data_IF_382585711993
#
_entry.id   IF_382585711993
#
_cell.length_a   1.000
_cell.length_b   1.000
_cell.length_c   1.000
_cell.angle_alpha   90.00
_cell.angle_beta   90.00
_cell.angle_gamma   90.00
#
_symmetry.space_group_name_H-M   'P 1'
#
loop_
_entity.id
_entity.type
_entity.pdbx_description
1 polymer ?
#
# COMPACT_ATOMS: atom_id res chain seq x y z
N UNK A 1 -18.87 5.16 0.68
CA UNK A 1 -17.99 4.67 -0.16
C UNK A 1 -17.75 3.14 0.57
N UNK A 2 -17.67 1.68 -0.41
CA UNK A 2 -17.00 0.54 0.41
C UNK A 2 -15.50 0.19 0.00
N UNK A 3 -14.96 0.44 1.08
CA UNK A 3 -13.47 0.07 0.88
C UNK A 3 -13.13 -1.37 1.17
N UNK A 4 -11.83 -2.22 0.31
CA UNK A 4 -11.01 -3.42 0.71
C UNK A 4 -9.96 -3.57 0.73
N UNK A 5 -9.55 -3.93 2.23
CA UNK A 5 -7.95 -3.89 2.67
C UNK A 5 -7.76 -5.47 2.14
N UNK A 6 -6.56 -5.83 2.05
CA UNK A 6 -5.99 -6.97 1.43
C UNK A 6 -5.05 -8.02 2.24
N UNK A 7 -5.14 -8.78 2.46
CA UNK A 7 -4.09 -9.92 3.04
C UNK A 7 -3.73 -11.07 1.86
N UNK A 8 -2.65 -10.98 1.55
CA UNK A 8 -2.33 -11.81 -0.41
C UNK A 8 -0.83 -11.94 -0.13
N UNK A 9 -0.25 -13.20 -0.63
CA UNK A 9 1.06 -13.60 -0.19
C UNK A 9 1.85 -13.02 -1.25
N UNK A 10 2.65 -12.57 -1.12
CA UNK A 10 3.70 -11.95 -2.15
C UNK A 10 4.79 -12.66 -2.28
N UNK A 11 5.25 -12.58 -3.79
CA UNK A 11 6.05 -14.21 -4.35
C UNK A 11 7.11 -12.77 -4.72
N UNK A 12 8.32 -13.58 -5.06
CA UNK A 12 9.31 -13.25 -6.30
C UNK A 12 9.22 -13.02 -7.21
N UNK A 13 8.31 -13.92 -7.81
CA UNK A 13 6.82 -13.54 -9.20
C UNK A 13 6.73 -12.59 -9.64
N UNK A 14 6.82 -11.48 -9.97
CA UNK A 14 6.29 -10.37 -10.25
C UNK A 14 4.65 -10.72 -10.93
N UNK A 15 5.04 -11.57 -11.86
CA UNK A 15 3.78 -12.01 -12.75
C UNK A 15 2.57 -12.85 -11.63
N UNK A 16 3.20 -13.84 -10.83
CA UNK A 16 2.32 -14.64 -9.82
C UNK A 16 1.91 -13.11 -9.15
N UNK A 17 2.33 -12.73 -8.36
CA UNK A 17 1.68 -11.04 -7.91
C UNK A 17 0.74 -10.51 -8.49
N UNK A 18 0.92 -9.96 -9.94
CA UNK A 18 0.00 -9.42 -10.82
C UNK A 18 -1.12 -10.40 -11.26
N UNK A 19 -1.40 -11.61 -10.92
CA UNK A 19 -2.26 -12.63 -11.35
C UNK A 19 -3.08 -12.06 -9.57
N UNK A 20 -2.75 -12.69 -8.68
CA UNK A 20 -3.06 -12.37 -7.82
C UNK A 20 -4.09 -11.30 -7.11
N UNK A 21 -3.35 -9.49 -7.26
CA UNK A 21 -3.60 -8.42 -7.26
C UNK A 21 -4.61 -8.79 -8.45
N UNK A 22 -4.99 -8.56 -9.60
CA UNK A 22 -6.36 -9.18 -10.04
C UNK A 22 -6.91 -9.71 -10.23
N UNK A 23 -7.06 -10.76 -9.57
CA UNK A 23 -8.16 -11.70 -8.81
C UNK A 23 -8.54 -11.26 -7.42
N UNK A 24 -8.00 -10.34 -6.66
CA UNK A 24 -8.16 -9.49 -5.43
C UNK A 24 -9.21 -8.50 -6.11
N UNK A 25 -8.52 -7.33 -7.24
CA UNK A 25 -9.61 -6.36 -7.54
C UNK A 25 -11.16 -6.79 -8.11
N UNK A 26 -11.06 -7.71 -8.80
CA UNK A 26 -11.99 -8.65 -9.07
C UNK A 26 -13.25 -9.00 -8.34
N UNK A 27 -12.47 -9.68 -7.51
CA UNK A 27 -13.36 -10.09 -6.31
C UNK A 27 -13.91 -8.77 -5.29
N UNK A 28 -13.39 -7.82 -5.15
CA UNK A 28 -13.50 -6.59 -4.81
C UNK A 28 -14.51 -5.83 -5.44
N UNK A 29 -14.72 -5.56 -6.82
CA UNK A 29 -15.48 -5.34 -7.18
C UNK A 29 -16.89 -6.08 -7.75
N UNK A 30 -17.00 -7.48 -7.54
CA UNK A 30 -17.82 -8.30 -7.41
C UNK A 30 -18.65 -8.06 -5.97
N UNK A 31 -17.84 -7.32 -4.98
CA UNK A 31 -18.21 -7.30 -4.00
C UNK A 31 -18.82 -6.15 -3.56
N UNK A 32 -18.70 -5.06 -4.65
CA UNK A 32 -19.28 -3.76 -4.56
C UNK A 32 -18.41 -2.96 -4.06
N UNK A 33 -17.62 -3.17 -3.47
CA UNK A 33 -15.98 -2.35 -3.47
C UNK A 33 -16.15 -1.01 -4.45
N UNK A 34 -15.52 -0.24 -3.82
CA UNK A 34 -14.88 1.06 -4.87
C UNK A 34 -13.77 1.30 -4.72
N UNK A 35 -12.84 1.08 -3.75
CA UNK A 35 -11.53 1.06 -3.42
C UNK A 35 -11.20 0.10 -3.18
N UNK A 36 -10.14 -0.84 -3.42
CA UNK A 36 -9.29 -1.55 -2.83
C UNK A 36 -7.78 -1.38 -2.58
N UNK A 37 -7.16 -1.64 -1.17
CA UNK A 37 -6.00 -1.46 -0.76
C UNK A 37 -4.83 -2.76 -0.91
N UNK A 38 -3.32 -2.96 -1.09
CA UNK A 38 -2.87 -3.83 -1.00
C UNK A 38 -1.39 -3.27 -0.29
N UNK A 39 -0.19 -4.66 0.23
CA UNK A 39 0.23 -4.33 0.82
C UNK A 39 1.64 -3.86 0.33
N UNK A 40 2.62 -3.23 1.22
CA UNK A 40 4.14 -2.99 0.54
C UNK A 40 4.85 -4.26 0.10
N UNK A 41 5.00 -3.79 -1.02
CA UNK A 41 5.53 -4.17 -2.03
C UNK A 41 5.18 -5.22 -2.84
N UNK A 42 3.49 -5.45 -2.65
CA UNK A 42 2.62 -6.35 -3.45
C UNK A 42 2.97 -6.83 -4.80
N UNK A 43 3.19 -6.06 -5.29
CA UNK A 43 3.48 -6.37 -6.72
C UNK A 43 5.44 -6.71 -7.12
N UNK A 44 6.11 -5.92 -6.38
CA UNK A 44 7.30 -5.88 -7.14
C UNK A 44 8.14 -6.81 -5.98
N UNK A 45 7.76 -7.13 -4.81
CA UNK A 45 8.38 -8.37 -3.75
C UNK A 45 8.86 -6.82 -2.56
N UNK A 46 9.54 -7.51 -1.74
CA UNK A 46 10.03 -6.53 -0.54
C UNK A 46 11.04 -6.86 -0.21
N UNK A 47 11.91 -5.73 0.20
CA UNK A 47 13.18 -5.58 0.99
C UNK A 47 13.69 -6.51 1.58
N UNK A 48 14.53 -7.56 1.59
CA UNK A 48 14.95 -7.92 2.60
C UNK A 48 14.55 -9.68 2.68
N UNK A 49 13.24 -9.77 2.08
CA UNK A 49 12.44 -10.93 1.51
C UNK A 49 12.06 -11.52 0.12
N UNK A 50 11.84 -10.89 -0.78
CA UNK A 50 11.74 -10.97 -1.87
C UNK A 50 12.92 -11.00 -2.76
N UNK A 51 13.60 -9.46 -2.44
CA UNK A 51 14.91 -9.05 -2.94
C UNK A 51 15.91 -9.23 -1.71
N UNK A 52 16.45 -9.99 -2.07
CA UNK A 52 17.29 -10.08 -0.96
C UNK A 52 18.95 -9.16 -0.43
N UNK A 53 19.11 -8.66 -1.93
CA UNK A 53 20.28 -7.58 -1.65
C UNK A 53 19.93 -6.09 -2.11
N UNK A 54 20.33 -4.69 -2.12
CA UNK A 54 20.16 -3.63 -2.42
C UNK A 54 20.78 -3.80 -4.26
N UNK A 55 21.57 -4.09 -4.16
CA UNK A 55 22.04 -4.79 -5.67
C UNK A 55 21.50 -5.52 -6.50
N UNK A 56 19.80 -5.97 -6.66
CA UNK A 56 19.43 -6.90 -7.20
C UNK A 56 18.22 -5.73 -7.99
N UNK A 57 18.04 -4.44 -7.24
CA UNK A 57 17.51 -3.54 -8.06
C UNK A 57 18.35 -3.85 -9.17
N UNK A 58 19.61 -3.68 -10.11
CA UNK A 58 20.37 -3.74 -10.62
C UNK A 58 19.64 -4.21 -12.15
N UNK A 59 19.24 -5.61 -11.54
CA UNK A 59 19.13 -6.84 -12.24
C UNK A 59 17.18 -6.83 -12.38
N UNK A 60 16.40 -6.01 -11.47
CA UNK A 60 15.03 -5.76 -11.05
C UNK A 60 14.68 -5.55 -12.83
N UNK A 61 12.71 -6.78 -12.79
CA UNK A 61 12.18 -6.97 -13.99
C UNK A 61 11.16 -5.65 -13.75
N UNK A 62 12.02 -4.60 -14.50
CA UNK A 62 10.81 -3.79 -14.41
C UNK A 62 9.97 -3.25 -15.64
N UNK A 63 10.51 -4.00 -16.62
CA UNK A 63 9.47 -4.50 -17.74
C UNK A 63 7.99 -5.03 -17.86
N UNK A 64 8.52 -6.21 -16.60
CA UNK A 64 7.32 -6.71 -15.78
C UNK A 64 6.12 -6.32 -15.24
N UNK A 65 7.12 -5.80 -14.52
CA UNK A 65 6.16 -4.86 -13.46
C UNK A 65 5.18 -3.75 -14.23
N UNK A 66 5.77 -3.41 -15.10
CA UNK A 66 5.05 -2.35 -16.09
C UNK A 66 4.05 -2.96 -16.33
N UNK A 67 4.36 -4.11 -17.27
CA UNK A 67 3.35 -4.76 -17.90
C UNK A 67 2.15 -4.99 -16.75
N UNK A 68 2.74 -5.81 -15.86
CA UNK A 68 1.65 -6.03 -14.75
C UNK A 68 0.67 -4.55 -14.34
N UNK A 69 1.58 -3.58 -14.36
CA UNK A 69 0.65 -2.16 -13.81
C UNK A 69 -0.28 -1.75 -14.58
N UNK A 70 0.03 -2.40 -15.77
CA UNK A 70 -0.97 -1.65 -17.14
C UNK A 70 -1.85 -2.93 -17.24
N UNK A 71 -2.03 -4.00 -16.78
CA UNK A 71 -2.90 -4.92 -16.94
C UNK A 71 -4.01 -4.90 -15.61
N UNK A 72 -3.14 -4.33 -14.40
CA UNK A 72 -4.39 -4.21 -13.25
C UNK A 72 -4.60 -2.73 -13.50
N UNK A 73 -4.41 -1.90 -14.31
CA UNK A 73 -4.77 -0.75 -14.80
C UNK A 73 -6.16 -1.03 -15.91
N UNK A 74 -5.67 -1.44 -16.55
CA UNK A 74 -6.99 -2.33 -18.06
C UNK A 74 -8.28 -2.83 -17.16
N UNK A 75 -7.96 -3.72 -15.48
CA UNK A 75 -9.11 -4.64 -15.01
C UNK A 75 -9.78 -3.43 -14.04
N UNK A 76 -9.06 -2.56 -13.89
CA UNK A 76 -9.46 -1.32 -12.87
C UNK A 76 -10.33 -0.96 -13.60
N UNK A 77 -10.25 -0.41 -15.11
CA UNK A 77 -11.66 0.40 -15.96
C UNK A 77 -12.18 -0.27 -16.35
N UNK A 78 -11.88 -1.77 -16.71
CA UNK A 78 -13.03 -3.01 -16.59
C UNK A 78 -14.30 -2.95 -15.78
N UNK A 79 -13.90 -2.66 -14.42
CA UNK A 79 -14.41 -3.03 -13.22
C UNK A 79 -14.77 -1.85 -12.65
N UNK A 80 -14.95 -0.62 -12.99
CA UNK A 80 -15.27 0.84 -12.37
C UNK A 80 -14.86 0.69 -10.94
N UNK A 81 -13.35 0.98 -10.75
CA UNK A 81 -12.41 0.55 -9.48
C UNK A 81 -11.38 1.06 -9.09
N UNK A 82 -11.45 1.88 -7.77
CA UNK A 82 -9.90 2.47 -7.58
C UNK A 82 -8.75 1.44 -7.24
N UNK A 83 -7.74 1.03 -7.42
CA UNK A 83 -6.80 0.35 -6.35
C UNK A 83 -5.63 1.19 -6.36
N UNK A 84 -5.04 0.94 -4.75
CA UNK A 84 -3.89 1.31 -4.56
C UNK A 84 -2.85 0.04 -4.31
N UNK A 85 -1.34 0.22 -5.21
CA UNK A 85 -0.61 -1.50 -5.18
C UNK A 85 0.56 -0.91 -4.88
N UNK A 86 1.11 -1.45 -3.62
CA UNK A 86 2.52 -1.46 -3.06
C UNK A 86 3.53 -2.37 -4.42
N UNK A 87 4.68 -1.09 -4.59
CA UNK A 87 5.65 -1.86 -5.31
C UNK A 87 6.96 -0.88 -5.10
N UNK A 88 8.10 -1.05 -6.08
CA UNK A 88 9.33 -0.13 -6.09
C UNK A 88 9.14 0.77 -7.31
N UNK A 89 9.54 1.72 -7.01
CA UNK A 89 9.32 2.55 -8.47
C UNK A 89 11.10 3.09 -8.76
N UNK A 90 11.04 2.47 -10.32
CA UNK A 90 12.34 2.95 -10.90
C UNK A 90 12.88 4.43 -10.91
N UNK A 91 13.82 5.24 -10.08
CA UNK A 91 14.81 6.09 -10.83
C UNK A 91 15.73 5.60 -11.64
N UNK A 92 16.74 6.78 -11.81
CA UNK A 92 18.15 6.57 -12.76
C UNK A 92 18.50 5.49 -12.07
N UNK A 93 19.19 5.08 -13.48
CA UNK A 93 20.64 3.37 -12.95
C UNK A 93 21.52 4.07 -12.16
N UNK A 94 21.49 3.22 -11.42
CA UNK A 94 22.30 3.53 -10.39
C UNK A 94 21.56 3.87 -9.16
N UNK A 95 20.64 4.33 -8.66
CA UNK A 95 20.41 5.09 -8.14
C UNK A 95 18.84 3.85 -7.03
N UNK A 96 18.81 3.35 -6.31
CA UNK A 96 18.14 2.74 -5.23
C UNK A 96 16.67 3.69 -5.65
N UNK A 97 15.40 2.40 -5.76
CA UNK A 97 13.89 2.85 -6.67
C UNK A 97 13.43 3.61 -5.17
N UNK A 98 12.44 4.25 -5.08
CA UNK A 98 11.57 4.52 -4.20
C UNK A 98 10.44 3.63 -3.55
N UNK A 99 9.95 3.19 -2.43
CA UNK A 99 9.29 2.45 -1.96
C UNK A 99 7.74 3.02 -2.11
N UNK A 100 7.09 2.40 -3.47
CA UNK A 100 5.94 3.13 -3.64
C UNK A 100 4.45 2.54 -3.31
N UNK A 101 3.23 3.29 -3.72
CA UNK A 101 2.03 2.96 -3.53
C UNK A 101 1.74 3.87 -5.20
N UNK A 102 1.48 2.89 -6.10
CA UNK A 102 1.08 3.44 -7.04
C UNK A 102 -0.74 3.75 -7.04
N UNK A 103 -1.70 4.78 -7.80
CA UNK A 103 -2.70 4.89 -7.23
C UNK A 103 -3.25 4.73 -8.44
N UNK A 104 -4.35 3.87 -9.06
CA UNK A 104 -5.11 3.51 -10.58
C UNK A 104 -5.96 3.83 -10.28
N UNK A 105 -6.83 4.83 -11.22
CA UNK A 105 -8.01 5.04 -11.17
C UNK A 105 -9.22 4.04 -11.37
N UNK A 106 -10.44 4.71 -11.26
CA UNK A 106 -11.35 3.54 -12.29
C UNK A 106 -11.19 3.56 -13.59
N UNK A 107 -10.79 4.93 -14.22
CA UNK A 107 -10.83 5.07 -15.48
C UNK A 107 -9.49 4.00 -16.11
N UNK A 108 -8.78 3.80 -15.43
CA UNK A 108 -7.14 2.55 -15.80
C UNK A 108 -6.35 4.04 -15.72
N UNK A 109 -6.31 5.21 -15.39
CA UNK A 109 -4.93 6.04 -15.31
C UNK A 109 -4.27 5.87 -14.21
N UNK A 110 -2.82 5.79 -14.33
CA UNK A 110 -2.16 6.05 -12.96
C UNK A 110 -2.50 7.82 -12.46
N UNK A 111 -3.13 7.50 -11.51
CA UNK A 111 -3.61 9.50 -11.18
C UNK A 111 -3.01 9.41 -10.40
N UNK A 112 -1.67 9.25 -9.48
CA UNK A 112 -0.86 9.51 -8.96
C UNK A 112 0.16 8.45 -8.03
N UNK A 113 1.62 8.92 -7.49
CA UNK A 113 2.31 7.83 -6.84
C UNK A 113 2.69 8.29 -5.43
N UNK A 114 2.32 7.40 -4.52
CA UNK A 114 3.43 7.91 -2.76
C UNK A 114 4.12 7.14 -2.98
N UNK A 115 5.64 7.96 -2.67
CA UNK A 115 6.66 7.51 -2.48
C UNK A 115 6.96 7.61 -1.25
N UNK A 116 7.58 5.99 -0.28
CA UNK A 116 7.70 6.35 1.06
C UNK A 116 8.68 7.02 1.93
N UNK A 117 8.17 8.25 2.41
CA UNK A 117 8.95 9.76 2.70
C UNK A 117 9.83 8.94 3.98
N UNK A 118 9.48 8.28 5.15
CA UNK A 118 9.98 7.97 5.98
C UNK A 118 10.73 6.46 6.09
N UNK A 119 12.10 6.55 5.85
CA UNK A 119 12.53 4.71 5.58
C UNK A 119 12.86 4.29 7.22
N UNK A 120 13.35 3.15 7.11
CA UNK A 120 13.44 2.48 8.69
C UNK A 120 15.45 2.52 8.04
N UNK A 121 15.79 2.84 9.40
CA UNK A 121 17.56 2.46 9.38
C UNK A 121 17.93 1.26 8.32
N UNK A 122 17.11 0.63 8.32
CA UNK A 122 17.51 -0.84 7.35
C UNK A 122 17.69 -0.35 6.01
N UNK A 123 16.48 0.32 5.22
CA UNK A 123 16.10 0.71 4.23
C UNK A 123 17.16 1.82 3.55
N UNK A 124 17.62 2.66 4.88
CA UNK A 124 18.41 3.81 4.41
C UNK A 124 20.05 3.01 3.66
N UNK A 125 19.91 1.77 4.19
CA UNK A 125 21.99 1.10 3.50
C UNK A 125 21.42 0.78 2.61
N UNK A 126 20.91 1.55 1.75
CA UNK A 126 20.77 1.68 -0.09
C UNK A 126 19.52 0.71 -0.75
N UNK A 127 18.26 0.41 0.08
CA UNK A 127 17.33 -0.44 -0.65
C UNK A 127 16.71 0.54 -1.20
N UNK A 128 16.21 1.45 -0.70
CA UNK A 128 15.01 2.64 -1.26
C UNK A 128 15.65 4.39 -1.42
N UNK A 129 15.04 4.85 -1.95
CA UNK A 129 15.34 6.29 -1.79
C UNK A 129 13.88 7.16 -1.26
N UNK A 130 14.38 7.81 -0.25
CA UNK A 130 12.73 8.61 0.39
C UNK A 130 11.71 9.47 -0.60
N UNK A 131 11.03 9.46 -0.55
CA UNK A 131 9.70 10.35 -1.34
C UNK A 131 10.36 11.67 -0.33
N UNK A 132 9.19 12.66 -0.84
CA UNK A 132 9.27 14.10 -0.23
C UNK A 132 7.81 14.49 0.22
N UNK A 133 6.42 14.06 -0.86
CA UNK A 133 5.66 14.70 -0.21
C UNK A 133 4.27 14.17 -0.18
N UNK A 134 3.55 14.39 1.11
CA UNK A 134 2.13 14.30 1.30
C UNK A 134 1.49 14.54 -0.10
N UNK A 135 0.42 13.06 -0.51
CA UNK A 135 -0.08 13.15 -1.34
C UNK A 135 -1.62 12.31 -1.13
N UNK A 136 -2.65 12.89 -1.96
CA UNK A 136 -4.11 12.46 -1.67
C UNK A 136 -4.80 12.09 -2.70
N UNK A 137 -5.41 11.81 -2.89
CA UNK A 137 -6.87 11.21 -3.82
C UNK A 137 -8.04 10.90 -3.60
N UNK A 138 -8.67 11.61 -4.18
CA UNK A 138 -10.40 11.22 -4.02
C UNK A 138 -11.01 10.21 -4.44
N UNK A 139 -11.74 9.73 -3.88
CA UNK A 139 -12.87 8.57 -4.81
C UNK A 139 -14.45 8.72 -3.87
N UNK A 140 -15.02 9.13 -4.74
CA UNK A 140 -16.43 9.12 -4.35
C UNK A 140 -17.06 10.10 -3.60
N UNK A 141 -16.00 11.27 -3.67
CA UNK A 141 -16.02 12.45 -2.29
C UNK A 141 -15.35 12.51 -1.23
N UNK A 142 -14.77 11.06 -0.78
CA UNK A 142 -13.86 11.22 0.24
C UNK A 142 -12.47 11.26 -0.16
N UNK A 143 -11.29 11.82 0.57
CA UNK A 143 -10.18 11.98 0.23
C UNK A 143 -9.55 11.20 0.70
N UNK A 144 -8.44 10.45 0.74
CA UNK A 144 -7.39 9.78 1.38
C UNK A 144 -5.81 10.29 1.51
N UNK A 145 -5.02 9.48 2.40
CA UNK A 145 -3.77 9.29 2.43
C UNK A 145 -2.86 8.65 2.37
N UNK A 146 -1.79 8.33 2.18
CA UNK A 146 -0.75 7.43 2.19
C UNK A 146 -0.15 7.27 3.52
N UNK A 147 0.33 5.92 3.72
CA UNK A 147 0.99 5.83 4.72
C UNK A 147 2.06 4.20 4.82
N UNK A 148 3.41 4.16 4.55
CA UNK A 148 4.13 2.58 4.11
C UNK A 148 4.69 2.30 5.76
N UNK A 149 4.75 1.06 6.24
CA UNK A 149 5.43 0.34 7.27
C UNK A 149 5.71 1.28 8.36
N UNK A 150 7.29 1.18 8.64
CA UNK A 150 7.93 1.97 9.93
C UNK A 150 7.00 3.73 9.90
N UNK A 151 5.95 4.48 8.64
CA UNK A 151 5.97 5.95 9.38
C UNK A 151 4.59 5.71 9.88
N UNK A 152 3.94 4.51 10.57
CA UNK A 152 2.98 4.56 11.65
C UNK A 152 3.88 4.73 12.46
N UNK A 153 4.89 5.05 12.92
CA UNK A 153 5.65 5.85 14.08
C UNK A 153 6.08 7.04 13.80
N UNK A 154 5.53 8.01 13.04
CA UNK A 154 5.98 9.10 12.30
C UNK A 154 4.69 9.60 12.63
N UNK A 155 3.88 10.69 14.27
CA UNK A 155 2.75 10.98 14.05
C UNK A 155 2.37 12.50 13.09
N UNK A 156 3.72 13.16 12.34
CA UNK A 156 3.32 14.18 11.51
C UNK A 156 3.00 13.66 10.28
N UNK A 157 2.94 12.40 9.61
CA UNK A 157 2.51 11.86 9.09
C UNK A 157 0.95 11.75 9.07
N UNK A 158 0.52 11.42 9.93
CA UNK A 158 -1.38 11.60 10.54
C UNK A 158 -1.90 13.09 10.17
N UNK A 159 -0.98 13.78 11.55
CA UNK A 159 -1.93 15.09 11.90
C UNK A 159 -0.93 15.44 10.15
N UNK A 160 -0.41 15.79 9.57
CA UNK A 160 -0.59 16.33 8.35
C UNK A 160 -1.66 15.94 7.07
N UNK A 161 -2.34 14.74 7.44
CA UNK A 161 -3.15 14.62 6.50
C UNK A 161 -4.57 14.94 6.94
N UNK A 162 -4.69 15.18 8.46
CA UNK A 162 -6.12 15.71 8.99
C UNK A 162 -5.99 17.06 8.68
N UNK A 163 -4.62 17.87 8.85
CA UNK A 163 -5.19 19.55 8.28
C UNK A 163 -4.81 19.46 6.93
N UNK A 164 -4.89 18.38 6.41
CA UNK A 164 -4.98 18.50 4.56
C UNK A 164 -6.96 17.84 4.50
N UNK A 165 -7.58 17.48 5.57
CA UNK A 165 -8.90 17.24 5.34
C UNK A 165 -9.01 16.07 4.94
N UNK A 166 -8.62 14.97 5.47
CA UNK A 166 -8.29 13.56 4.61
C UNK A 166 -9.22 12.85 5.44
N UNK A 167 -10.25 12.18 4.81
CA UNK A 167 -11.11 11.37 5.72
C UNK A 167 -10.71 9.88 5.81
N UNK A 168 -9.26 9.17 5.16
CA UNK A 168 -9.02 8.21 5.68
C UNK A 168 -7.35 7.83 5.08
N UNK A 169 -6.75 7.00 5.80
CA UNK A 169 -5.09 6.84 5.12
C UNK A 169 -5.03 5.37 5.10
N UNK A 170 -4.67 5.29 3.92
CA UNK A 170 -4.59 3.88 3.32
C UNK A 170 -2.74 2.97 3.75
N UNK A 171 -3.04 2.43 4.68
CA UNK A 171 -1.65 2.05 5.12
C UNK A 171 -1.32 0.98 4.82
N UNK A 172 -0.31 0.49 3.64
CA UNK A 172 0.36 -0.67 3.27
C UNK A 172 1.78 -0.72 3.82
N UNK A 173 1.66 -2.41 4.53
CA UNK A 173 3.05 -2.68 4.96
C UNK A 173 3.84 -4.09 4.65
N UNK A 174 4.48 -4.29 4.87
CA UNK A 174 4.73 -5.65 4.60
C UNK A 174 5.16 -6.56 6.13
N UNK A 175 4.30 -5.94 7.23
CA UNK A 175 4.05 -7.14 8.43
C UNK A 175 3.26 -5.40 9.57
N UNK A 176 2.52 -5.70 10.13
CA UNK A 176 1.72 -5.08 11.09
C UNK A 176 2.10 -5.63 12.22
N UNK A 177 2.76 -5.59 12.84
CA UNK A 177 3.79 -5.55 14.31
C UNK A 177 2.52 -5.17 15.23
N UNK A 178 2.24 -5.68 16.81
CA UNK A 178 1.84 -5.31 17.41
C UNK A 178 1.78 -3.72 17.40
N UNK A 179 3.09 -3.49 17.94
CA UNK A 179 3.06 -1.64 18.03
C UNK A 179 2.44 -1.16 16.75
N UNK A 180 2.63 -1.48 16.04
CA UNK A 180 2.18 -0.72 14.49
C UNK A 180 0.93 -0.69 14.55
N UNK A 181 -0.09 -1.84 15.38
CA UNK A 181 -1.37 -2.08 15.66
C UNK A 181 -1.96 -0.75 16.47
N UNK A 182 -1.48 -0.61 17.79
CA UNK A 182 -1.27 0.49 18.55
C UNK A 182 -1.49 1.81 18.39
N UNK A 183 -0.10 1.84 17.39
CA UNK A 183 -0.09 3.27 16.78
C UNK A 183 -0.82 3.69 15.81
N UNK A 184 -1.15 2.72 14.74
CA UNK A 184 -2.39 3.55 13.93
C UNK A 184 -4.36 3.35 14.39
N UNK A 185 -4.26 2.62 15.79
CA UNK A 185 -5.11 2.76 16.67
C UNK A 185 -5.55 4.06 17.27
N UNK A 186 -4.28 4.14 17.85
CA UNK A 186 -3.62 5.74 18.21
C UNK A 186 -3.82 7.32 17.21
N UNK A 187 -3.66 6.99 16.06
CA UNK A 187 -3.54 8.07 15.07
C UNK A 187 -5.21 8.19 14.62
N UNK A 188 -5.71 6.99 14.40
CA UNK A 188 -6.83 6.68 14.05
C UNK A 188 -8.03 7.98 14.62
N UNK A 189 -8.02 6.96 16.44
CA UNK A 189 -8.65 8.23 17.23
C UNK A 189 -8.12 9.52 17.52
N UNK A 190 -7.19 9.76 17.52
CA UNK A 190 -6.50 10.95 17.61
C UNK A 190 -7.06 12.10 16.86
N UNK A 191 -6.68 11.74 15.32
CA UNK A 191 -6.99 12.69 14.12
C UNK A 191 -8.13 12.30 13.57
N UNK A 192 -9.17 11.58 14.03
CA UNK A 192 -10.28 11.34 13.39
C UNK A 192 -10.34 10.49 11.96
N UNK A 193 -10.07 9.68 11.72
CA UNK A 193 -9.49 9.28 10.60
C UNK A 193 -9.92 7.47 10.52
N UNK A 194 -10.07 7.47 9.70
CA UNK A 194 -10.19 6.36 9.08
C UNK A 194 -9.28 5.04 8.62
N UNK A 195 -8.73 4.27 9.06
CA UNK A 195 -7.56 3.68 8.47
C UNK A 195 -7.79 2.26 8.01
N UNK A 196 -7.20 2.23 6.37
CA UNK A 196 -7.66 0.53 5.94
C UNK A 196 -5.84 0.19 5.78
N UNK A 197 -5.54 -0.89 6.79
CA UNK A 197 -4.48 -1.14 6.71
C UNK A 197 -4.54 -2.66 5.97
N UNK A 198 -3.08 -2.87 5.45
CA UNK A 198 -3.13 -4.02 4.07
C UNK A 198 -1.96 -4.62 4.48
N UNK A 199 -1.74 -5.77 4.59
CA UNK A 199 -0.68 -6.99 5.25
C UNK A 199 0.02 -8.05 4.31
N UNK A 200 0.72 -8.72 4.32
CA UNK A 200 0.88 -9.66 3.43
C UNK A 200 0.70 -10.92 4.23
N UNK A 201 0.36 -11.98 3.65
CA UNK A 201 -0.28 -13.62 4.04
C UNK A 201 0.52 -14.00 5.19
N UNK A 202 2.10 -13.75 4.80
CA UNK A 202 2.87 -14.26 5.25
C UNK A 202 3.45 -14.07 7.00
N UNK A 203 2.88 -12.67 6.87
CA UNK A 203 3.18 -11.89 8.48
C UNK A 203 1.74 -11.50 9.41
N UNK A 204 0.59 -12.19 8.22
CA UNK A 204 -0.81 -12.10 8.93
C UNK A 204 -0.73 -12.54 10.42
N UNK A 205 -0.07 -13.59 10.73
CA UNK A 205 -0.04 -13.83 12.51
C UNK A 205 0.43 -13.07 13.69
N UNK A 206 1.08 -12.45 12.82
CA UNK A 206 1.71 -10.64 13.99
C UNK A 206 0.73 -9.19 13.85
N UNK A 207 -0.63 -9.29 12.59
CA UNK A 207 -1.14 -8.56 13.12
C UNK A 207 -1.63 -8.86 11.05
N UNK A 208 -3.11 -8.81 11.36
CA UNK A 208 -3.94 -9.51 9.78
C UNK A 208 -4.40 -7.67 9.37
N UNK A 209 -4.88 -7.97 8.26
CA UNK A 209 -5.22 -6.84 7.76
C UNK A 209 -6.70 -6.40 7.91
N UNK A 210 -6.82 -5.18 7.73
CA UNK A 210 -8.23 -4.48 8.27
C UNK A 210 -8.71 -3.33 8.19
N UNK A 211 -9.78 -2.76 8.71
CA UNK A 211 -10.43 -1.26 8.88
C UNK A 211 -10.53 -0.91 10.37
N UNK A 212 -9.56 0.41 10.86
CA UNK A 212 -9.64 1.16 11.98
C UNK A 212 -10.36 1.93 11.65
N UNK A 213 -11.59 2.41 12.90
CA UNK A 213 -12.53 3.37 12.71
C UNK A 213 -11.55 4.65 13.43
N UNK A 214 -12.30 5.81 13.31
CA UNK A 214 -11.98 6.93 13.69
C UNK A 214 -11.94 7.02 15.26
N UNK A 215 -12.58 6.37 16.25
CA UNK A 215 -12.84 5.63 17.49
C UNK A 215 -11.56 5.37 17.88
N UNK A 216 -10.90 4.45 16.92
CA UNK A 216 -9.09 4.28 16.98
C UNK A 216 -9.43 2.72 17.57
N UNK A 217 -11.09 1.72 16.73
CA UNK A 217 -11.34 0.18 17.30
C UNK A 217 -11.22 -0.22 15.91
N UNK A 218 -10.83 -1.10 15.59
CA UNK A 218 -11.03 -2.41 14.55
C UNK A 218 -12.54 -2.54 14.33
N UNK A 219 -12.80 -1.75 13.12
CA UNK A 219 -14.37 -2.29 12.67
C UNK A 219 -14.60 -3.48 11.77
N UNK A 220 -13.18 -3.98 10.67
CA UNK A 220 -13.34 -5.87 10.40
C UNK A 220 -11.97 -5.82 10.54
N UNK A 221 -11.77 -7.02 10.48
CA UNK A 221 -10.14 -7.72 10.34
C UNK A 221 -10.08 -8.70 9.18
N UNK A 222 -9.54 -9.35 8.92
CA UNK A 222 -8.90 -10.29 7.88
C UNK A 222 -8.85 -11.85 9.53
N UNK A 223 -8.81 -13.12 9.01
CA UNK A 223 -8.78 -14.14 9.64
C UNK A 223 -6.78 -14.23 9.54
N UNK A 224 -5.88 -14.53 10.41
CA UNK A 224 -4.27 -14.50 10.48
C UNK A 224 -4.66 -15.83 9.82
N UNK A 225 -3.63 -16.08 8.43
CA UNK A 225 -3.52 -17.15 7.74
C UNK A 225 -2.21 -17.97 8.29
#
# INVERSE_FOLDING_TARGET
LKLATTQTFVSPDIEANGRTIRSMIARAADSGARLITFCEGALSGYSKFQIETPQEWARFDWRTQEVELRAIAALCQQRGIFAVIGGAHRLSTGVPPHNCLYVIGEQGDLITRYDKRFLSNAELGGWYTPGNDAVTVQVDGYRFGFAICIESQFPEVFSSYERMGVDGVLFSSYGVAEYFQIALRAHAGLNCLWIGASTPTQKSHKGPAGIIGPDGEWTARCIPA
#
